data_IF_822452014370
#
_entry.id   IF_822452014370
#
_cell.length_a   1.000
_cell.length_b   1.000
_cell.length_c   1.000
_cell.angle_alpha   90.00
_cell.angle_beta   90.00
_cell.angle_gamma   90.00
#
_symmetry.space_group_name_H-M   'P 1'
#
loop_
_entity.id
_entity.type
_entity.pdbx_description
1 polymer ?
#
# COMPACT_ATOMS: atom_id res chain seq x y z
N UNK A 1 -25.30 -12.22 -36.90
CA UNK A 1 -24.61 -10.81 -36.48
C UNK A 1 -24.41 -10.52 -35.49
N UNK A 2 -22.96 -10.11 -34.61
CA UNK A 2 -23.09 -10.42 -33.34
C UNK A 2 -24.00 -9.50 -32.53
N UNK A 3 -23.53 -10.40 -31.42
CA UNK A 3 -24.05 -10.24 -29.72
C UNK A 3 -22.98 -9.67 -29.56
N UNK A 4 -22.56 -8.34 -29.38
CA UNK A 4 -21.91 -7.75 -28.48
C UNK A 4 -22.34 -7.42 -26.88
N UNK A 5 -22.02 -8.44 -26.24
CA UNK A 5 -22.40 -8.68 -24.88
C UNK A 5 -21.69 -7.01 -24.67
N UNK A 6 -21.87 -6.08 -24.02
CA UNK A 6 -21.32 -4.69 -23.11
C UNK A 6 -20.19 -5.65 -22.23
N UNK A 7 -19.12 -5.35 -22.56
CA UNK A 7 -18.04 -6.12 -21.48
C UNK A 7 -17.96 -5.00 -20.40
N UNK A 8 -18.31 -5.73 -19.20
CA UNK A 8 -19.06 -5.31 -18.16
C UNK A 8 -17.70 -4.56 -17.53
N UNK A 9 -17.22 -3.42 -17.07
CA UNK A 9 -16.31 -2.48 -16.77
C UNK A 9 -16.03 -3.69 -15.61
N UNK A 10 -14.35 -3.97 -15.51
CA UNK A 10 -14.46 -4.56 -14.37
C UNK A 10 -15.10 -4.50 -12.96
N UNK A 11 -15.72 -4.78 -12.15
CA UNK A 11 -16.36 -4.41 -10.60
C UNK A 11 -15.58 -3.67 -10.20
N UNK A 12 -16.09 -2.54 -9.47
CA UNK A 12 -14.89 -1.71 -8.85
C UNK A 12 -14.00 -2.38 -7.35
N UNK A 13 -13.00 -2.49 -7.50
CA UNK A 13 -12.44 -3.11 -6.39
C UNK A 13 -12.94 -2.81 -5.26
N UNK A 14 -12.95 -3.75 -4.01
CA UNK A 14 -13.08 -3.74 -3.09
C UNK A 14 -12.35 -2.56 -2.22
N UNK A 15 -13.34 -1.21 -1.17
CA UNK A 15 -12.94 -0.85 -1.00
C UNK A 15 -11.93 -0.84 -0.09
N UNK A 16 -12.04 -2.29 1.08
CA UNK A 16 -10.87 -2.42 1.89
C UNK A 16 -9.17 -2.74 1.13
N UNK A 17 -9.54 -3.05 -0.25
CA UNK A 17 -8.51 -3.31 -0.80
C UNK A 17 -7.77 -1.47 -1.91
N UNK A 18 -8.99 -1.40 -1.45
CA UNK A 18 -8.36 0.79 -2.02
C UNK A 18 -7.61 1.39 -1.03
N UNK A 19 -7.93 0.85 0.15
CA UNK A 19 -7.49 1.50 0.86
C UNK A 19 -5.61 0.67 1.39
N UNK A 20 -5.68 -0.65 1.07
CA UNK A 20 -4.44 -1.26 1.15
C UNK A 20 -3.70 -0.72 0.21
N UNK A 21 -4.09 -0.22 -1.37
CA UNK A 21 -3.65 0.24 -2.52
C UNK A 21 -2.68 1.98 -1.78
N UNK A 22 -3.84 2.18 -1.02
CA UNK A 22 -3.17 3.83 -0.68
C UNK A 22 -1.84 3.39 0.41
N UNK A 23 -2.35 2.74 1.39
CA UNK A 23 -1.31 2.32 2.38
C UNK A 23 0.11 1.90 1.49
N UNK A 24 0.09 0.92 0.88
CA UNK A 24 0.78 0.70 0.28
C UNK A 24 1.82 1.74 -0.71
N UNK A 25 1.16 2.86 -1.14
CA UNK A 25 1.65 4.16 -1.66
C UNK A 25 2.34 4.45 -0.82
N UNK A 26 1.57 4.92 0.30
CA UNK A 26 2.42 5.49 1.43
C UNK A 26 3.62 4.80 2.07
N UNK A 27 3.69 3.63 1.54
CA UNK A 27 4.93 2.73 2.42
C UNK A 27 6.07 3.22 1.55
N UNK A 28 6.14 3.09 -0.07
CA UNK A 28 6.90 3.22 -1.16
C UNK A 28 7.13 4.61 -0.73
N UNK A 29 6.60 5.45 -0.16
CA UNK A 29 6.97 7.73 -0.67
C UNK A 29 7.18 7.88 0.81
N UNK A 30 7.41 7.00 1.95
CA UNK A 30 7.35 7.20 3.01
C UNK A 30 8.97 8.20 3.48
N UNK A 31 10.12 8.19 2.85
CA UNK A 31 11.40 8.89 2.79
C UNK A 31 11.12 10.15 1.84
N UNK A 32 9.61 10.41 1.45
CA UNK A 32 9.36 11.41 0.57
C UNK A 32 9.76 11.84 -0.99
N UNK A 33 10.36 10.50 -1.29
CA UNK A 33 10.98 10.45 -3.09
C UNK A 33 10.30 9.39 -3.56
N UNK A 34 9.96 9.50 -4.66
CA UNK A 34 9.27 8.34 -5.90
C UNK A 34 10.10 8.53 -6.69
N UNK A 35 11.26 7.07 -6.47
CA UNK A 35 12.00 6.45 -7.49
C UNK A 35 11.57 5.43 -8.71
N UNK A 36 12.15 5.48 -10.09
CA UNK A 36 12.10 4.55 -11.12
C UNK A 36 11.92 2.63 -10.10
N UNK A 37 13.02 2.95 -9.00
CA UNK A 37 13.12 1.78 -8.76
C UNK A 37 11.73 1.21 -7.52
N UNK A 38 11.24 2.21 -7.28
CA UNK A 38 10.33 1.84 -6.12
C UNK A 38 8.84 1.24 -7.03
N UNK A 39 8.55 1.81 -8.51
CA UNK A 39 7.62 1.37 -9.23
C UNK A 39 7.78 0.61 -9.42
N UNK A 40 9.44 0.12 -10.36
CA UNK A 40 9.48 -1.72 -10.08
C UNK A 40 9.32 -1.98 -9.43
N UNK A 41 9.84 -1.75 -7.92
CA UNK A 41 9.46 -3.27 -7.19
C UNK A 41 7.86 -3.39 -7.03
N UNK A 42 7.07 -2.52 -7.29
CA UNK A 42 5.65 -3.01 -7.33
C UNK A 42 5.28 -4.46 -8.13
N UNK A 43 6.32 -4.05 -9.32
CA UNK A 43 5.84 -4.91 -10.58
C UNK A 43 6.59 -6.37 -10.51
N UNK A 44 8.21 -5.78 -9.81
CA UNK A 44 8.95 -7.30 -9.40
C UNK A 44 8.26 -8.20 -8.22
N UNK A 45 7.71 -7.28 -7.43
CA UNK A 45 6.93 -8.24 -6.31
C UNK A 45 5.41 -8.32 -6.70
N UNK A 46 5.58 -8.00 -7.72
CA UNK A 46 3.15 -8.50 -8.00
C UNK A 46 2.64 -7.71 -7.03
N UNK A 47 2.97 -6.99 -6.50
CA UNK A 47 1.92 -6.27 -5.45
C UNK A 47 0.63 -6.36 -5.67
N UNK A 48 0.75 -6.01 -6.97
CA UNK A 48 -1.24 -5.40 -7.46
C UNK A 48 -2.12 -7.08 -7.29
N UNK A 49 -1.25 -7.68 -8.02
CA UNK A 49 -2.05 -9.27 -8.24
C UNK A 49 -2.00 -9.46 -6.15
N UNK A 50 -1.29 -9.57 -5.25
CA UNK A 50 -0.90 -9.59 -3.99
C UNK A 50 -1.91 -8.89 -3.40
N UNK A 51 -2.28 -7.90 -3.87
CA UNK A 51 -3.51 -7.04 -2.55
C UNK A 51 -5.00 -7.07 -3.61
N UNK A 52 -4.76 -7.99 -4.76
CA UNK A 52 -6.18 -8.16 -5.39
C UNK A 52 -6.61 -6.57 -5.73
N UNK A 53 -5.87 -6.14 -6.96
CA UNK A 53 -6.02 -4.86 -7.21
C UNK A 53 -5.44 -4.71 -8.85
N UNK A 54 -6.28 -3.98 -9.58
CA UNK A 54 -5.87 -3.63 -10.92
C UNK A 54 -4.30 -2.81 -10.69
N UNK A 55 -3.26 -3.24 -11.52
CA UNK A 55 -1.93 -2.57 -11.47
C UNK A 55 -2.07 -1.21 -11.87
N UNK A 56 -3.25 -0.89 -13.16
CA UNK A 56 -3.07 0.49 -12.98
C UNK A 56 -3.55 1.52 -11.93
N UNK A 57 -4.71 1.05 -11.01
CA UNK A 57 -5.31 1.58 -10.17
C UNK A 57 -4.05 1.72 -9.17
N UNK A 58 -3.13 0.53 -8.91
CA UNK A 58 -2.28 0.66 -7.89
C UNK A 58 -1.16 1.96 -8.53
N UNK A 59 -0.56 1.98 -9.65
CA UNK A 59 0.18 3.20 -9.72
C UNK A 59 -0.25 4.03 -10.09
N UNK A 60 -2.07 4.41 -10.30
CA UNK A 60 -2.49 5.68 -9.82
C UNK A 60 -2.07 6.48 -8.39
N UNK A 61 -2.82 5.12 -7.83
CA UNK A 61 -3.04 5.34 -6.43
C UNK A 61 -1.64 6.18 -5.89
N UNK A 62 0.00 5.60 -6.35
CA UNK A 62 1.15 6.05 -5.56
C UNK A 62 1.22 7.55 -6.61
N UNK A 63 0.63 7.76 -7.41
CA UNK A 63 1.02 9.20 -8.58
C UNK A 63 0.56 9.73 -7.50
N UNK A 64 -1.05 9.93 -7.58
CA UNK A 64 -2.16 10.69 -6.42
C UNK A 64 -1.56 10.85 -5.02
N UNK A 65 -0.82 10.11 -4.69
CA UNK A 65 0.24 10.41 -3.43
C UNK A 65 1.10 10.98 -3.29
N UNK A 66 1.87 11.13 -4.73
CA UNK A 66 2.84 12.10 -4.83
C UNK A 66 2.88 13.57 -5.22
N UNK A 67 1.68 13.63 -5.32
CA UNK A 67 0.99 14.75 -6.38
C UNK A 67 0.38 15.22 -5.35
N UNK A 68 -0.38 14.82 -4.21
CA UNK A 68 -0.68 15.36 -2.79
C UNK A 68 0.12 15.80 -2.05
N UNK A 69 1.42 15.29 -1.51
CA UNK A 69 2.56 15.27 -0.69
C UNK A 69 3.35 16.78 -1.20
N UNK A 70 3.53 16.76 -3.06
CA UNK A 70 3.53 17.94 -3.43
C UNK A 70 2.67 19.38 -3.56
N UNK A 71 1.91 19.00 -3.89
CA UNK A 71 0.87 19.92 -3.58
C UNK A 71 0.97 20.01 -1.93
N UNK A 72 0.82 19.94 -1.10
CA UNK A 72 0.94 19.93 0.14
C UNK A 72 1.94 21.11 0.89
N UNK A 73 3.20 21.57 0.12
CA UNK A 73 4.15 22.63 0.37
C UNK A 73 2.87 23.97 0.80
N UNK A 74 2.89 23.70 1.84
CA UNK A 74 2.75 24.64 3.80
C UNK A 74 4.34 25.04 4.04
N UNK A 75 4.99 25.55 3.93
CA UNK A 75 6.17 25.83 4.81
C UNK A 75 5.63 25.32 5.98
N UNK A 76 6.75 24.06 6.51
CA UNK A 76 6.56 23.91 8.19
C UNK A 76 5.97 22.41 8.16
N UNK A 77 5.22 22.12 7.66
CA UNK A 77 4.10 20.89 7.24
C UNK A 77 4.41 20.09 6.58
N UNK A 78 5.40 19.41 6.44
CA UNK A 78 6.46 18.25 6.15
C UNK A 78 6.61 16.98 7.11
N UNK A 79 4.95 17.23 7.92
CA UNK A 79 4.64 16.09 9.27
C UNK A 79 4.59 14.90 8.26
N UNK A 80 5.44 13.85 8.44
CA UNK A 80 5.67 12.75 9.27
C UNK A 80 3.81 12.34 9.03
N UNK A 81 3.63 11.15 8.15
CA UNK A 81 2.85 10.18 8.26
C UNK A 81 1.40 11.05 9.19
N UNK A 82 0.53 11.73 8.55
CA UNK A 82 -0.55 12.11 9.61
C UNK A 82 -1.13 10.72 9.89
N UNK A 83 -0.72 10.70 11.37
CA UNK A 83 -1.14 9.33 12.20
C UNK A 83 -2.29 9.30 11.74
N UNK A 84 -3.61 10.47 12.58
CA UNK A 84 -5.05 10.29 12.33
C UNK A 84 -5.17 9.81 10.98
N UNK A 85 -4.97 10.39 9.75
CA UNK A 85 -5.42 9.87 8.51
C UNK A 85 -4.77 8.55 7.99
N UNK A 86 -3.54 8.10 8.71
CA UNK A 86 -3.28 6.62 9.04
C UNK A 86 -3.87 5.34 9.59
N UNK A 87 -4.33 6.06 10.92
CA UNK A 87 -4.75 5.42 11.86
C UNK A 87 -6.58 5.08 10.98
N UNK A 88 -6.94 6.24 10.33
CA UNK A 88 -8.54 5.86 9.90
C UNK A 88 -8.15 4.95 8.66
N UNK A 89 -6.90 4.82 8.02
CA UNK A 89 -7.08 4.17 6.77
C UNK A 89 -6.79 2.51 7.26
N UNK A 90 -6.45 2.44 8.45
CA UNK A 90 -6.11 1.07 9.26
C UNK A 90 -7.31 1.10 9.59
N UNK A 91 -8.44 1.86 10.28
CA UNK A 91 -9.55 1.27 10.72
C UNK A 91 -10.56 1.03 9.64
N UNK A 92 -10.16 1.56 8.71
CA UNK A 92 -11.47 0.77 7.57
C UNK A 92 -10.89 -0.33 7.01
N UNK A 93 -9.98 -0.71 7.01
CA UNK A 93 -9.63 -1.99 6.81
C UNK A 93 -10.33 -3.48 7.95
N UNK A 94 -11.30 -3.90 7.98
CA UNK A 94 -11.90 -4.38 8.84
C UNK A 94 -11.87 -5.75 9.26
N UNK A 95 -12.06 -6.87 7.78
CA UNK A 95 -11.39 -7.57 7.21
C UNK A 95 -9.94 -8.33 7.98
N UNK A 96 -9.79 -9.47 9.18
CA UNK A 96 -8.60 -9.89 9.16
C UNK A 96 -7.33 -10.30 8.07
N UNK A 97 -8.05 -11.04 7.11
CA UNK A 97 -6.97 -11.69 6.27
C UNK A 97 -6.81 -10.01 5.25
N UNK A 98 -7.64 -9.28 5.11
CA UNK A 98 -6.64 -8.03 4.16
C UNK A 98 -5.86 -7.05 5.60
N UNK A 99 -6.14 -7.36 6.40
CA UNK A 99 -4.72 -6.75 7.23
C UNK A 99 -3.57 -7.69 7.41
N UNK A 100 -3.40 -9.26 7.44
CA UNK A 100 -2.53 -9.81 6.95
C UNK A 100 -1.96 -9.73 5.81
N UNK A 101 -2.51 -9.50 4.42
CA UNK A 101 -2.29 -9.37 3.14
C UNK A 101 -1.86 -7.73 2.82
N UNK A 102 -1.97 -7.07 3.86
CA UNK A 102 -1.44 -5.38 3.64
C UNK A 102 -0.51 -5.66 4.82
N UNK A 103 0.23 -6.20 5.70
CA UNK A 103 1.51 -6.45 6.61
C UNK A 103 2.10 -6.53 5.46
N UNK A 104 1.60 -8.12 4.98
CA UNK A 104 2.44 -8.76 3.80
C UNK A 104 3.17 -8.00 2.90
N UNK A 105 2.24 -7.39 2.27
CA UNK A 105 2.86 -6.56 0.77
C UNK A 105 3.47 -5.14 1.62
N UNK A 106 3.24 -4.65 2.30
CA UNK A 106 4.43 -3.81 3.01
C UNK A 106 5.87 -4.54 3.58
N UNK A 107 5.48 -5.79 4.06
CA UNK A 107 6.77 -6.03 4.43
C UNK A 107 8.07 -6.68 3.14
N UNK A 108 7.27 -6.98 1.85
CA UNK A 108 7.76 -7.34 0.99
C UNK A 108 8.51 -6.01 0.30
N UNK A 109 7.64 -5.18 0.06
CA UNK A 109 8.38 -3.90 -0.12
C UNK A 109 9.64 -3.42 0.49
N UNK A 110 9.11 -3.27 1.48
CA UNK A 110 10.31 -2.96 2.17
C UNK A 110 11.74 -4.18 2.80
N UNK A 111 11.56 -5.47 1.96
CA UNK A 111 12.58 -5.69 2.08
C UNK A 111 12.89 -5.80 0.31
N UNK A 112 12.56 -5.41 -0.67
CA UNK A 112 12.98 -5.28 -1.64
C UNK A 112 14.02 -4.92 -2.36
N UNK A 113 14.68 -3.40 -1.82
CA UNK A 113 15.82 -2.80 -1.75
C UNK A 113 16.80 -3.68 -0.89
N UNK A 114 16.94 -4.42 0.02
CA UNK A 114 17.94 -4.88 0.96
C UNK A 114 17.90 -3.75 2.21
N UNK A 115 17.24 -2.73 2.29
CA UNK A 115 17.35 -1.51 3.37
C UNK A 115 15.91 -0.93 3.71
N UNK A 116 15.15 -1.43 4.71
CA UNK A 116 14.12 -0.91 5.43
C UNK A 116 14.15 1.02 5.74
N UNK A 117 13.84 1.45 5.27
CA UNK A 117 13.81 3.38 5.77
C UNK A 117 13.12 3.13 6.91
N UNK A 118 13.57 3.66 8.13
CA UNK A 118 13.06 4.26 9.33
C UNK A 118 11.18 4.54 9.08
N UNK A 119 11.19 5.52 8.40
CA UNK A 119 9.62 5.81 8.13
C UNK A 119 8.61 4.56 7.25
N UNK A 120 9.28 3.88 6.88
CA UNK A 120 8.39 2.21 6.35
C UNK A 120 8.42 1.62 7.75
N UNK A 121 9.74 1.09 8.31
CA UNK A 121 9.45 0.28 9.50
C UNK A 121 8.93 0.75 10.70
N UNK A 122 8.78 1.88 10.76
CA UNK A 122 7.71 2.30 12.01
C UNK A 122 6.15 2.23 11.25
N UNK A 123 6.11 2.52 9.60
CA UNK A 123 4.40 2.46 9.30
C UNK A 123 4.37 1.23 9.33
N UNK A 124 5.18 0.21 9.31
CA UNK A 124 4.62 -1.32 9.25
C UNK A 124 4.18 -1.70 10.98
N UNK A 125 5.24 -1.25 11.59
CA UNK A 125 5.22 -1.60 13.36
C UNK A 125 3.93 -0.83 13.80
N UNK A 126 3.76 -0.11 13.08
CA UNK A 126 2.23 0.37 13.83
C UNK A 126 1.18 -0.18 13.37
N UNK A 127 0.68 -0.42 12.13
CA UNK A 127 0.52 -1.46 11.17
C UNK A 127 0.22 -2.94 12.09
N UNK A 128 0.91 -3.39 12.57
CA UNK A 128 1.00 -4.81 12.90
C UNK A 128 0.55 -4.33 14.93
N UNK A 129 1.08 -3.99 15.79
CA UNK A 129 0.55 -3.06 16.83
C UNK A 129 -1.01 -3.02 17.12
N UNK A 130 -1.89 -1.99 16.15
CA UNK A 130 -2.96 -1.75 15.78
C UNK A 130 -3.85 -2.69 15.16
N UNK A 131 -3.46 -4.10 14.82
CA UNK A 131 -4.24 -5.24 14.36
C UNK A 131 -3.89 -6.46 15.14
N UNK A 132 -3.17 -6.31 16.02
CA UNK A 132 -2.68 -7.31 16.99
C UNK A 132 -1.55 -8.43 16.61
N UNK A 133 -1.22 -8.13 15.31
CA UNK A 133 -0.14 -9.24 14.64
C UNK A 133 1.00 -8.76 14.69
N UNK A 134 1.68 -10.40 14.29
CA UNK A 134 3.78 -10.48 15.21
C UNK A 134 4.15 -10.42 13.35
N UNK A 135 5.41 -9.74 13.32
CA UNK A 135 6.28 -10.08 12.38
C UNK A 135 6.26 -11.94 11.55
N UNK A 136 6.49 -12.52 12.77
CA UNK A 136 6.66 -13.92 12.73
C UNK A 136 5.38 -13.99 11.71
N UNK A 137 3.91 -14.17 12.28
CA UNK A 137 3.27 -14.72 11.88
C UNK A 137 2.79 -13.89 10.61
N UNK A 138 3.07 -12.96 9.82
CA UNK A 138 2.65 -12.58 8.39
C UNK A 138 4.50 -13.18 7.42
N UNK A 139 5.74 -13.40 8.18
CA UNK A 139 6.67 -13.87 7.61
C UNK A 139 6.21 -15.50 7.39
N UNK A 140 6.30 -16.02 7.92
CA UNK A 140 5.80 -17.48 7.63
C UNK A 140 5.10 -17.39 6.91
N UNK A 141 3.47 -17.24 6.87
CA UNK A 141 2.44 -16.96 5.83
C UNK A 141 3.03 -16.44 4.13
N UNK A 142 3.79 -15.42 4.38
CA UNK A 142 4.44 -15.33 3.18
C UNK A 142 5.16 -16.23 2.20
N UNK A 143 6.09 -17.23 3.24
CA UNK A 143 7.08 -18.08 2.78
C UNK A 143 6.41 -19.58 2.31
N UNK A 144 4.66 -19.71 2.64
CA UNK A 144 3.72 -20.87 2.06
C UNK A 144 3.42 -20.51 0.34
#
# INVERSE_FOLDING_TARGET
MTDATPDAAPAAPDPQRLTIARLIALTLIADGDLASRELEALDRHRIAELVGVPRDLLIQTVIDHCRTLRAGEAPGTLRVLDLERTERMLDSITDPALRALACRAMLVLSKADGRITLPEQTLLRHALTRWGLSLEAIAADAAS
#
